data_IF_255633552399
#
_entry.id   IF_255633552399
#
_cell.length_a   1.000
_cell.length_b   1.000
_cell.length_c   1.000
_cell.angle_alpha   90.00
_cell.angle_beta   90.00
_cell.angle_gamma   90.00
#
_symmetry.space_group_name_H-M   'P 1'
#
loop_
_entity.id
_entity.type
_entity.pdbx_description
1 polymer ?
#
# COMPACT_ATOMS: atom_id res chain seq x y z
N UNK A 1 14.12 -9.91 -7.84
CA UNK A 1 13.71 -8.60 -8.34
C UNK A 1 14.78 -7.62 -7.62
N UNK A 2 14.69 -7.19 -6.21
CA UNK A 2 15.40 -6.50 -5.98
C UNK A 2 16.95 -6.54 -6.17
N UNK A 3 17.81 -7.52 -6.53
CA UNK A 3 18.99 -7.97 -6.71
C UNK A 3 19.38 -7.72 -7.81
N UNK A 4 18.32 -7.84 -8.81
CA UNK A 4 18.40 -7.38 -10.27
C UNK A 4 18.39 -5.85 -10.38
N UNK A 5 17.74 -4.91 -9.80
CA UNK A 5 17.29 -3.55 -9.64
C UNK A 5 18.89 -2.72 -8.57
N UNK A 6 19.31 -3.85 -7.99
CA UNK A 6 20.71 -3.30 -7.51
C UNK A 6 21.58 -3.22 -8.18
N UNK A 7 21.88 -4.15 -8.61
CA UNK A 7 22.68 -4.55 -9.73
C UNK A 7 22.78 -3.65 -11.16
N UNK A 8 21.62 -3.70 -11.80
CA UNK A 8 21.49 -3.20 -12.88
C UNK A 8 21.90 -1.43 -12.70
N UNK A 9 21.07 -0.79 -11.55
CA UNK A 9 21.35 0.33 -10.62
C UNK A 9 20.04 1.49 -11.56
N UNK A 10 18.91 0.55 -11.96
CA UNK A 10 17.59 1.31 -12.47
C UNK A 10 15.99 -0.04 -12.30
N UNK A 11 14.93 0.20 -12.49
CA UNK A 11 13.87 -0.87 -12.64
C UNK A 11 14.25 -1.11 -14.26
N UNK A 12 14.40 -2.21 -14.88
CA UNK A 12 14.29 -2.39 -16.03
C UNK A 12 12.87 -3.14 -16.51
N UNK A 13 12.38 -2.81 -17.77
CA UNK A 13 10.97 -2.58 -18.28
C UNK A 13 10.07 -4.08 -17.98
N UNK A 14 10.68 -4.85 -18.38
CA UNK A 14 10.02 -6.22 -17.75
C UNK A 14 9.79 -6.25 -15.81
N UNK A 15 10.34 -5.39 -14.72
CA UNK A 15 10.03 -5.58 -13.63
C UNK A 15 9.11 -4.30 -13.79
N UNK A 16 9.16 -3.22 -14.10
CA UNK A 16 7.80 -2.00 -14.25
C UNK A 16 6.69 -2.72 -14.63
N UNK A 17 6.53 -3.86 -15.34
CA UNK A 17 5.65 -4.41 -16.24
C UNK A 17 5.01 -5.22 -15.14
N UNK A 18 5.65 -5.69 -13.98
CA UNK A 18 5.13 -6.60 -13.57
C UNK A 18 5.05 -5.72 -12.21
N UNK A 19 5.74 -4.87 -11.53
CA UNK A 19 5.46 -4.07 -10.52
C UNK A 19 3.82 -3.24 -10.29
N UNK A 20 3.64 -2.36 -11.15
CA UNK A 20 3.47 -1.13 -11.65
C UNK A 20 1.48 -1.66 -11.33
N UNK A 21 1.54 -2.71 -12.03
CA UNK A 21 -0.34 -3.07 -11.87
C UNK A 21 -0.37 -3.41 -10.75
N UNK A 22 0.63 -4.05 -9.70
CA UNK A 22 0.44 -4.45 -8.41
C UNK A 22 -0.05 -3.11 -7.18
N UNK A 23 0.13 -2.32 -7.82
CA UNK A 23 0.12 -0.91 -6.90
C UNK A 23 -1.49 0.04 -7.55
N UNK A 24 -2.33 -0.97 -7.85
CA UNK A 24 -3.80 0.11 -8.67
C UNK A 24 -4.98 -1.42 -8.50
N UNK A 25 -5.81 -1.00 -8.38
CA UNK A 25 -7.15 -1.88 -8.33
C UNK A 25 -6.44 -2.85 -10.02
N UNK A 26 -7.50 -4.20 -9.87
CA UNK A 26 -7.73 -4.92 -10.86
C UNK A 26 -8.19 -4.08 -12.01
N UNK A 27 -8.09 -4.24 -13.33
CA UNK A 27 -9.11 -4.00 -14.61
C UNK A 27 -8.40 -2.06 -14.34
N UNK A 28 -7.75 -1.63 -13.74
CA UNK A 28 -7.04 -0.19 -13.53
C UNK A 28 -6.59 -0.10 -15.43
N UNK A 29 -7.19 1.06 -15.72
CA UNK A 29 -6.53 1.68 -17.47
C UNK A 29 -4.49 2.70 -16.57
N UNK A 30 -3.68 1.40 -17.08
CA UNK A 30 -2.50 1.88 -16.25
C UNK A 30 -2.25 3.02 -17.47
N UNK A 31 -2.35 3.18 -18.46
CA UNK A 31 -1.75 4.34 -19.51
C UNK A 31 -2.58 5.42 -19.11
N UNK A 32 -3.34 5.39 -18.01
CA UNK A 32 -4.22 6.59 -17.13
C UNK A 32 -2.77 7.64 -16.96
N UNK A 33 -3.27 8.83 -16.21
CA UNK A 33 -2.24 9.87 -15.55
C UNK A 33 -1.52 9.20 -14.27
N UNK A 34 -2.52 8.81 -13.45
CA UNK A 34 -1.78 8.16 -12.07
C UNK A 34 -0.94 6.69 -12.37
N UNK A 35 -1.08 5.57 -12.81
CA UNK A 35 -0.02 4.47 -13.35
C UNK A 35 1.05 4.81 -14.17
N UNK A 36 0.98 6.03 -15.17
CA UNK A 36 1.66 7.00 -15.76
C UNK A 36 2.76 7.12 -14.99
N UNK A 37 2.93 7.80 -14.46
CA UNK A 37 3.03 9.23 -12.78
C UNK A 37 3.56 8.16 -12.09
N UNK A 38 3.25 7.08 -11.59
CA UNK A 38 3.73 6.21 -10.91
C UNK A 38 5.01 5.47 -11.63
N UNK A 39 4.77 5.25 -12.64
CA UNK A 39 5.82 4.32 -13.86
C UNK A 39 7.34 5.32 -14.24
N UNK A 40 6.84 6.30 -14.07
CA UNK A 40 7.86 7.50 -14.22
C UNK A 40 8.71 8.05 -13.30
N UNK A 41 8.05 8.16 -12.29
CA UNK A 41 8.85 8.35 -10.36
C UNK A 41 9.56 6.46 -10.45
N UNK A 42 9.45 5.50 -10.45
CA UNK A 42 10.24 4.44 -10.48
C UNK A 42 11.10 4.60 -11.73
N UNK A 43 10.63 4.46 -13.15
CA UNK A 43 12.13 5.03 -13.74
C UNK A 43 13.18 6.06 -13.37
N UNK A 44 12.59 6.89 -12.77
CA UNK A 44 13.25 7.99 -12.17
C UNK A 44 14.59 8.17 -11.06
N UNK A 45 14.78 7.22 -10.11
CA UNK A 45 15.14 6.90 -9.22
C UNK A 45 16.43 6.87 -9.45
N UNK A 46 17.62 7.52 -8.78
CA UNK A 46 19.15 7.65 -9.48
C UNK A 46 19.20 5.76 -9.01
N UNK A 47 20.52 5.50 -9.72
CA UNK A 47 21.68 4.47 -8.90
C UNK A 47 21.75 4.44 -7.39
N UNK A 48 21.87 5.59 -7.22
CA UNK A 48 22.38 5.99 -5.65
C UNK A 48 20.86 5.92 -4.89
N UNK A 49 19.86 6.26 -4.83
CA UNK A 49 18.81 6.46 -4.64
C UNK A 49 18.19 4.72 -4.36
N UNK A 50 18.56 3.99 -5.87
CA UNK A 50 18.22 2.57 -5.25
C UNK A 50 18.87 1.80 -4.72
N UNK A 51 20.02 2.04 -4.42
CA UNK A 51 21.24 1.38 -3.80
C UNK A 51 21.27 1.85 -2.55
N UNK A 52 21.04 2.83 -1.74
CA UNK A 52 20.98 2.71 -0.80
C UNK A 52 19.96 3.24 0.23
N UNK A 53 18.41 3.45 -0.54
CA UNK A 53 17.00 3.48 0.20
C UNK A 53 16.35 2.27 -0.44
N UNK A 54 15.76 1.94 -1.74
CA UNK A 54 14.78 1.20 -1.96
C UNK A 54 14.86 0.05 -2.04
N UNK A 55 15.97 -0.25 -2.54
CA UNK A 55 16.80 -1.62 -2.19
C UNK A 55 16.89 -2.35 -1.07
N UNK A 56 17.29 -1.43 0.26
CA UNK A 56 17.30 -1.59 1.34
C UNK A 56 16.29 -2.09 2.09
N UNK A 57 14.81 -1.05 1.67
CA UNK A 57 14.20 -0.83 2.42
C UNK A 57 12.57 -2.32 1.97
N UNK A 58 13.19 -2.17 0.80
CA UNK A 58 12.61 -3.66 0.22
C UNK A 58 12.92 -5.05 0.96
N UNK A 59 13.89 -5.20 1.08
CA UNK A 59 14.14 -5.94 1.83
C UNK A 59 13.77 -6.37 3.45
N UNK A 60 13.82 -4.58 3.87
CA UNK A 60 13.13 -4.78 4.88
C UNK A 60 11.85 -5.06 4.73
N UNK A 61 11.46 -4.81 3.98
CA UNK A 61 9.82 -4.96 4.01
C UNK A 61 9.71 -6.60 4.17
N UNK A 62 9.88 -7.14 2.75
CA UNK A 62 9.43 -8.44 2.35
C UNK A 62 10.42 -9.22 3.18
N UNK A 63 11.52 -8.85 3.92
CA UNK A 63 12.19 -10.16 5.25
C UNK A 63 11.66 -9.91 6.51
N UNK A 64 10.57 -8.83 6.90
CA UNK A 64 10.34 -8.67 7.83
C UNK A 64 9.84 -9.64 8.79
N UNK A 65 10.04 -10.16 9.96
CA UNK A 65 8.48 -11.25 10.52
C UNK A 65 7.71 -11.20 10.58
N UNK A 66 7.01 -11.96 10.41
CA UNK A 66 5.17 -12.06 10.46
C UNK A 66 4.85 -11.23 12.75
N UNK A 67 3.86 -10.31 12.00
CA UNK A 67 3.52 -9.19 13.17
C UNK A 67 1.97 -9.21 13.70
N UNK A 68 1.28 -10.16 12.92
CA UNK A 68 -0.37 -10.31 13.44
C UNK A 68 -0.25 -10.48 14.80
N UNK A 69 0.10 -11.63 15.68
CA UNK A 69 0.06 -11.61 16.70
C UNK A 69 0.18 -10.25 17.78
N UNK A 70 0.82 -9.62 17.21
CA UNK A 70 1.63 -8.05 18.10
C UNK A 70 0.05 -7.07 17.81
N UNK A 71 -0.90 -7.36 17.32
CA UNK A 71 -1.69 -6.00 16.74
C UNK A 71 -2.47 -6.65 17.61
N UNK A 72 -2.98 -7.67 18.20
CA UNK A 72 -4.01 -7.82 19.39
C UNK A 72 -3.52 -6.51 20.71
N UNK A 73 -2.99 -6.22 20.75
CA UNK A 73 -1.94 -4.96 22.07
C UNK A 73 -2.16 -3.71 21.40
N UNK A 74 -2.98 -3.54 20.36
CA UNK A 74 -3.29 -2.21 20.17
C UNK A 74 -4.78 -1.78 20.89
N UNK A 75 -4.58 -0.24 21.12
CA UNK A 75 -6.20 -0.51 21.51
C UNK A 75 -7.06 -0.27 20.23
N UNK A 76 -8.42 -0.88 20.60
CA UNK A 76 -9.17 -0.96 19.28
C UNK A 76 -10.22 0.01 19.27
N UNK A 77 -9.99 1.33 20.17
CA UNK A 77 -10.90 2.95 20.36
C UNK A 77 -9.97 3.38 19.57
N UNK A 78 -9.05 3.41 19.27
CA UNK A 78 -8.10 4.21 18.83
C UNK A 78 -7.39 3.46 17.19
N UNK A 79 -7.88 2.94 17.08
CA UNK A 79 -7.08 2.05 15.79
C UNK A 79 -8.68 2.08 14.32
N UNK A 80 -7.81 2.47 13.59
CA UNK A 80 -8.65 2.58 11.96
C UNK A 80 -7.97 1.14 11.29
N UNK A 81 -8.52 0.41 10.75
CA UNK A 81 -7.95 0.14 9.60
C UNK A 81 -8.37 0.35 8.02
N UNK A 82 -7.79 0.51 6.76
CA UNK A 82 -8.57 0.71 5.54
C UNK A 82 -7.76 0.55 4.53
N UNK A 83 -8.65 -0.46 3.55
CA UNK A 83 -7.96 -1.18 2.16
C UNK A 83 -8.75 -1.05 1.14
N UNK A 84 -8.06 -0.88 -0.28
CA UNK A 84 -8.72 -1.20 -1.28
C UNK A 84 -9.55 -2.56 -1.51
N UNK A 85 -11.29 -2.34 -1.91
CA UNK A 85 -11.67 -3.61 -1.93
C UNK A 85 -10.69 -4.89 -3.18
N UNK A 86 -9.92 -4.47 -4.00
CA UNK A 86 -9.41 -5.14 -4.96
C UNK A 86 -7.63 -4.62 -4.83
N UNK A 87 -7.24 -4.85 -3.76
CA UNK A 87 -5.65 -4.96 -3.62
C UNK A 87 -5.46 -6.45 -3.67
N UNK A 88 -4.35 -6.45 -4.45
CA UNK A 88 -3.72 -7.55 -4.91
C UNK A 88 -2.88 -7.96 -4.12
N UNK A 89 -1.66 -7.27 -4.07
CA UNK A 89 -0.70 -7.74 -2.46
C UNK A 89 -1.18 -7.87 -1.33
N UNK A 90 -1.93 -7.40 -0.86
CA UNK A 90 -2.49 -7.52 0.28
C UNK A 90 -4.47 -7.50 0.28
N UNK A 91 -4.46 -8.72 -0.27
CA UNK A 91 -6.18 -8.83 0.03
C UNK A 91 -7.07 -8.41 1.10
N UNK A 92 -8.06 -7.71 1.23
CA UNK A 92 -9.27 -7.03 1.68
C UNK A 92 -9.62 -8.16 2.94
N UNK A 93 -9.23 -9.47 3.20
CA UNK A 93 -9.61 -10.28 3.77
C UNK A 93 -7.96 -10.58 4.75
N UNK A 94 -7.06 -10.17 4.73
CA UNK A 94 -5.65 -9.82 5.58
C UNK A 94 -6.23 -8.84 6.48
N UNK A 95 -6.64 -7.43 6.22
CA UNK A 95 -7.35 -6.35 6.67
C UNK A 95 -8.57 -6.64 7.52
N UNK A 96 -9.34 -7.26 6.96
CA UNK A 96 -10.70 -8.29 8.62
C UNK A 96 -10.23 -9.07 9.14
N UNK A 97 -9.43 -9.71 8.67
CA UNK A 97 -8.67 -10.46 9.92
C UNK A 97 -7.91 -9.78 10.95
N UNK A 98 -7.12 -8.51 10.57
CA UNK A 98 -6.34 -7.75 11.74
C UNK A 98 -6.80 -7.25 12.45
N UNK A 99 -8.10 -6.78 11.65
CA UNK A 99 -9.30 -6.15 12.48
C UNK A 99 -10.36 -6.85 13.19
N UNK A 100 -10.83 -8.20 12.86
CA UNK A 100 -11.17 -8.95 14.35
C UNK A 100 -10.13 -9.23 15.13
N UNK A 101 -8.87 -9.60 14.68
CA UNK A 101 -7.57 -9.43 15.72
C UNK A 101 -7.67 -8.32 17.04
N UNK A 102 -8.13 -7.22 16.12
CA UNK A 102 -7.79 -5.92 17.06
C UNK A 102 -9.26 -6.07 17.78
N UNK A 103 -9.98 -6.17 17.23
CA UNK A 103 -11.43 -5.56 17.55
C UNK A 103 -11.76 -4.15 16.97
N UNK A 104 -11.63 -3.43 15.98
CA UNK A 104 -11.39 -2.20 16.01
C UNK A 104 -12.40 -2.18 14.34
N UNK A 105 -12.43 -0.90 14.02
CA UNK A 105 -12.83 -0.30 12.64
C UNK A 105 -12.09 -0.40 11.14
N UNK A 106 -12.37 -1.05 10.57
CA UNK A 106 -12.35 -1.55 9.31
C UNK A 106 -13.13 -0.52 8.37
N UNK A 107 -12.74 -0.23 7.51
CA UNK A 107 -13.01 0.24 6.02
C UNK A 107 -12.52 -0.28 4.74
N UNK A 108 -13.29 -1.13 4.00
CA UNK A 108 -13.12 -1.54 2.59
C UNK A 108 -13.42 -0.35 1.83
N UNK A 109 -12.56 0.35 0.78
CA UNK A 109 -12.35 1.51 -0.01
C UNK A 109 -13.21 0.69 -1.27
N UNK A 110 -14.19 1.16 -1.79
CA UNK A 110 -14.90 0.60 -3.41
C UNK A 110 -13.68 1.24 -4.50
N UNK A 111 -13.72 0.23 -5.54
CA UNK A 111 -12.86 0.66 -6.56
C UNK A 111 -11.56 1.18 -6.59
N UNK A 112 -11.10 0.60 -5.66
CA UNK A 112 -9.72 0.74 -5.07
C UNK A 112 -8.96 -0.25 -4.91
N UNK A 113 -7.46 -0.50 -5.62
CA UNK A 113 -6.68 -1.41 -5.37
C UNK A 113 -5.42 -0.87 -4.17
N UNK A 114 -4.21 -0.82 -4.36
CA UNK A 114 -3.69 -1.42 -3.13
C UNK A 114 -2.93 0.43 -2.89
N UNK A 115 -3.07 1.05 -3.67
CA UNK A 115 -2.60 2.78 -3.25
C UNK A 115 -4.25 3.31 -2.93
N UNK A 116 -5.06 2.84 -2.45
CA UNK A 116 -6.50 3.46 -2.13
C UNK A 116 -6.78 4.90 -2.06
N UNK A 117 -5.61 5.33 -0.99
CA UNK A 117 -6.10 6.94 -1.13
C UNK A 117 -5.63 7.64 -2.62
N UNK A 118 -5.17 7.24 -3.35
CA UNK A 118 -4.89 7.59 -4.60
C UNK A 118 -5.74 7.33 -5.22
N UNK A 119 -6.49 6.11 -5.47
CA UNK A 119 -7.35 5.73 -6.57
C UNK A 119 -8.90 6.35 -5.80
N UNK A 120 -9.25 6.59 -4.86
CA UNK A 120 -10.28 6.94 -4.10
C UNK A 120 -10.24 8.13 -3.18
N UNK A 121 -9.54 8.99 -3.27
CA UNK A 121 -8.98 9.90 -2.45
C UNK A 121 -9.88 10.95 -1.83
N UNK A 122 -11.22 11.05 -2.63
CA UNK A 122 -12.36 11.83 -1.83
C UNK A 122 -13.19 10.99 -0.84
N UNK A 123 -13.42 9.57 -0.74
CA UNK A 123 -13.76 8.38 -0.24
C UNK A 123 -12.61 8.20 0.93
N UNK A 124 -11.39 8.10 0.56
CA UNK A 124 -10.44 7.76 2.15
C UNK A 124 -10.56 9.33 2.68
N UNK A 125 -10.13 10.58 1.99
CA UNK A 125 -10.00 11.33 3.34
C UNK A 125 -11.64 11.28 4.07
N UNK A 126 -12.39 11.64 3.44
CA UNK A 126 -13.81 11.48 4.66
C UNK A 126 -13.91 10.43 5.28
N UNK A 127 -13.62 9.32 4.91
CA UNK A 127 -13.24 7.95 6.42
C UNK A 127 -12.67 8.38 7.34
N UNK A 128 -11.30 9.09 6.46
CA UNK A 128 -10.36 9.40 7.68
C UNK A 128 -10.82 10.81 8.84
N UNK A 129 -11.62 11.61 7.91
CA UNK A 129 -12.00 12.73 8.69
C UNK A 129 -13.04 12.52 9.77
N UNK A 130 -14.01 11.51 9.43
CA UNK A 130 -15.54 10.99 10.18
C UNK A 130 -14.39 10.36 11.74
N UNK A 131 -13.84 9.80 10.85
CA UNK A 131 -13.20 8.84 12.60
C UNK A 131 -12.10 9.94 13.31
N UNK A 132 -11.06 10.24 12.42
CA UNK A 132 -10.74 11.98 13.62
C UNK A 132 -11.62 12.53 14.65
N UNK A 133 -12.60 12.81 13.88
CA UNK A 133 -14.12 13.79 14.52
C UNK A 133 -14.13 13.12 15.35
N UNK A 134 -14.54 11.71 15.55
CA UNK A 134 -15.15 11.15 16.71
C UNK A 134 -14.12 10.65 17.59
N UNK A 135 -12.75 10.78 17.26
CA UNK A 135 -11.47 10.87 18.56
C UNK A 135 -11.28 11.97 19.14
N UNK A 136 -11.62 13.33 18.10
CA UNK A 136 -11.15 14.63 19.22
C UNK A 136 -12.46 14.75 20.21
N UNK A 137 -13.42 14.18 19.97
CA UNK A 137 -15.29 14.42 20.92
C UNK A 137 -14.99 13.56 21.61
N UNK A 138 -14.33 12.68 21.84
CA UNK A 138 -13.85 11.33 23.29
C UNK A 138 -13.01 12.10 24.71
#
# INVERSE_FOLDING_TARGET
MLDTIESLGRFPPPILDAVVPLFFRSGADLGGPLPTAFRRALEGFSTEQLRNAIVPLGRLIFGRPEALPRLAALDPDRTLLMCGALDIPRPPAETTRMAELIGCEQVIVPDAGHISNLEQPAFVTRALEAWLERQIGR
#
